data_IF_795462266016
#
_entry.id   IF_795462266016
#
_cell.length_a   1.000
_cell.length_b   1.000
_cell.length_c   1.000
_cell.angle_alpha   90.00
_cell.angle_beta   90.00
_cell.angle_gamma   90.00
#
_symmetry.space_group_name_H-M   'P 1'
#
loop_
_entity.id
_entity.type
_entity.pdbx_description
1 polymer ?
#
# COMPACT_ATOMS: atom_id res chain seq x y z
N UNK A 1 7.32 -10.63 -8.98
CA UNK A 1 6.63 -11.57 -7.63
C UNK A 1 7.70 -13.35 -7.72
N UNK A 2 8.17 -13.93 -8.57
CA UNK A 2 8.64 -15.20 -8.31
C UNK A 2 9.97 -15.28 -7.35
N UNK A 3 11.08 -14.54 -8.25
CA UNK A 3 12.34 -14.76 -7.89
C UNK A 3 12.04 -13.74 -5.89
N UNK A 4 11.86 -12.75 -5.79
CA UNK A 4 11.62 -12.20 -4.38
C UNK A 4 10.92 -12.82 -3.31
N UNK A 5 9.87 -13.67 -3.62
CA UNK A 5 9.31 -14.64 -2.70
C UNK A 5 10.39 -15.63 -2.20
N UNK A 6 11.16 -16.23 -3.25
CA UNK A 6 12.32 -16.80 -3.43
C UNK A 6 13.51 -16.81 -2.21
N UNK A 7 13.43 -15.21 -2.68
CA UNK A 7 14.30 -14.91 -1.67
C UNK A 7 13.98 -14.60 -0.49
N UNK A 8 13.39 -14.07 -0.05
CA UNK A 8 12.37 -13.69 1.02
C UNK A 8 12.51 -15.12 1.71
N UNK A 9 11.83 -16.30 1.38
CA UNK A 9 11.82 -17.69 1.54
C UNK A 9 13.41 -18.70 1.77
N UNK A 10 14.33 -18.13 1.26
CA UNK A 10 15.78 -18.38 1.87
C UNK A 10 16.09 -17.52 3.01
N UNK A 11 15.66 -16.41 3.30
CA UNK A 11 16.25 -15.89 4.20
C UNK A 11 15.76 -15.91 5.46
N UNK A 12 13.72 -16.36 5.39
CA UNK A 12 13.64 -17.00 6.43
C UNK A 12 13.70 -18.69 6.98
N UNK A 13 14.33 -19.45 6.07
CA UNK A 13 15.20 -20.88 5.97
C UNK A 13 16.24 -20.31 6.87
N UNK A 14 17.12 -19.87 6.77
CA UNK A 14 18.39 -19.17 7.14
C UNK A 14 18.35 -18.41 9.03
N UNK A 15 17.15 -18.28 9.07
CA UNK A 15 16.58 -17.44 10.27
C UNK A 15 17.43 -16.18 10.05
N UNK A 16 17.53 -15.49 8.95
CA UNK A 16 17.75 -14.22 9.14
C UNK A 16 16.34 -13.02 9.44
N UNK A 17 15.60 -13.52 8.67
CA UNK A 17 14.17 -12.46 8.92
C UNK A 17 13.25 -13.71 9.99
N UNK A 18 12.38 -12.92 10.58
CA UNK A 18 11.01 -14.25 10.97
C UNK A 18 9.78 -13.18 10.89
N UNK A 19 8.98 -13.60 11.30
CA UNK A 19 7.77 -13.19 10.95
C UNK A 19 7.62 -12.92 12.37
N UNK A 20 7.35 -12.17 13.25
CA UNK A 20 7.33 -11.84 14.60
C UNK A 20 6.21 -11.52 14.58
N UNK A 21 5.40 -11.24 14.03
CA UNK A 21 3.65 -11.19 14.48
C UNK A 21 3.01 -11.02 13.42
N UNK A 22 1.79 -11.62 13.63
CA UNK A 22 0.48 -11.37 12.64
C UNK A 22 -0.04 -10.13 12.49
N UNK A 23 -1.43 -10.31 11.85
CA UNK A 23 -2.39 -9.01 12.16
C UNK A 23 -2.54 -8.66 13.56
N UNK A 24 -3.13 -7.25 13.81
CA UNK A 24 -3.47 -6.46 14.85
C UNK A 24 -2.01 -6.59 16.04
N UNK A 25 -0.92 -6.79 15.31
CA UNK A 25 -0.06 -6.49 16.26
C UNK A 25 0.23 -4.56 16.73
N UNK A 26 0.52 -5.07 17.97
CA UNK A 26 0.95 -3.14 18.50
C UNK A 26 2.49 -3.26 18.91
N UNK A 27 2.75 -2.18 18.83
CA UNK A 27 3.98 -1.94 19.36
C UNK A 27 4.14 -0.65 20.13
N UNK A 28 5.36 -1.47 21.19
CA UNK A 28 5.22 -0.45 22.43
C UNK A 28 6.26 0.19 22.38
N UNK A 29 7.11 1.39 22.41
CA UNK A 29 8.37 1.83 22.95
C UNK A 29 8.48 1.11 24.44
N UNK A 30 9.59 0.64 24.40
CA UNK A 30 9.96 0.48 26.75
C UNK A 30 11.69 0.95 27.01
N UNK A 31 11.10 2.27 26.98
CA UNK A 31 11.85 3.33 27.68
C UNK A 31 13.08 2.99 28.43
N UNK A 32 13.02 2.67 29.25
CA UNK A 32 13.61 1.64 30.54
C UNK A 32 14.60 0.56 30.07
N UNK A 33 14.24 0.01 28.99
CA UNK A 33 15.10 -1.08 28.01
C UNK A 33 15.53 -0.62 27.04
N UNK A 34 15.47 0.85 26.60
CA UNK A 34 15.56 1.00 25.16
C UNK A 34 15.42 0.40 23.71
N UNK A 35 14.66 -0.72 24.03
CA UNK A 35 14.24 -1.22 22.71
C UNK A 35 12.51 -1.05 22.67
N UNK A 36 11.50 -1.69 21.70
CA UNK A 36 10.50 -1.88 21.15
C UNK A 36 9.93 -3.16 21.37
N UNK A 37 8.80 -3.38 21.89
CA UNK A 37 8.07 -4.30 22.54
C UNK A 37 6.89 -4.65 21.16
N UNK A 38 7.02 -5.61 20.25
CA UNK A 38 5.82 -6.11 19.38
C UNK A 38 5.16 -7.47 19.91
N UNK A 39 3.69 -6.80 19.96
CA UNK A 39 3.05 -7.97 20.80
C UNK A 39 1.70 -8.47 19.88
N UNK A 40 1.29 -9.99 19.91
CA UNK A 40 -0.08 -9.66 19.55
C UNK A 40 -0.88 -11.28 20.60
N UNK A 41 -1.77 -11.56 20.67
CA UNK A 41 -2.46 -11.85 21.54
C UNK A 41 -1.82 -13.40 21.67
N UNK A 42 -0.73 -13.91 20.88
CA UNK A 42 -0.03 -14.92 21.15
C UNK A 42 1.42 -14.68 21.37
N UNK A 43 1.86 -13.95 20.88
CA UNK A 43 3.07 -13.69 20.97
C UNK A 43 4.02 -12.17 21.03
N UNK A 44 4.95 -12.13 22.05
CA UNK A 44 5.66 -10.84 22.13
C UNK A 44 6.87 -10.55 22.11
N UNK A 45 7.39 -9.69 21.42
CA UNK A 45 9.04 -9.75 21.14
C UNK A 45 9.54 -8.17 21.37
N UNK A 46 10.87 -8.62 22.34
CA UNK A 46 11.60 -7.24 22.48
C UNK A 46 12.63 -6.98 21.06
N UNK A 47 12.38 -5.60 20.24
CA UNK A 47 13.64 -5.52 19.12
C UNK A 47 14.13 -3.81 20.18
N UNK A 48 15.30 -4.23 18.96
CA UNK A 48 16.35 -2.93 19.60
C UNK A 48 15.78 -1.93 18.27
N UNK A 49 15.95 -1.84 17.18
CA UNK A 49 15.29 -0.54 16.12
C UNK A 49 14.26 -1.15 15.29
N UNK A 50 13.34 -0.36 15.09
CA UNK A 50 11.82 -0.29 14.52
C UNK A 50 11.81 0.55 13.24
N UNK A 51 11.31 0.20 11.75
CA UNK A 51 11.54 0.32 10.96
C UNK A 51 10.30 0.38 9.99
N UNK A 52 9.99 1.49 9.71
CA UNK A 52 8.26 2.14 9.38
C UNK A 52 8.65 1.96 7.46
N UNK A 53 8.76 0.48 7.23
CA UNK A 53 9.10 0.28 5.96
C UNK A 53 7.34 0.12 5.03
N UNK A 54 6.69 1.17 5.51
CA UNK A 54 5.20 1.21 4.38
C UNK A 54 5.80 2.08 3.40
N UNK A 55 5.20 1.68 1.94
CA UNK A 55 4.54 2.58 1.07
C UNK A 55 3.78 3.15 1.22
N UNK A 56 3.02 4.42 1.05
CA UNK A 56 2.31 5.27 1.12
C UNK A 56 1.11 5.22 0.52
N UNK A 57 -0.25 4.33 0.64
CA UNK A 57 -1.40 4.44 -0.36
C UNK A 57 -1.89 5.59 -0.56
N UNK A 58 -1.57 5.94 -2.27
CA UNK A 58 -2.59 6.92 -2.91
C UNK A 58 -4.02 6.97 -3.04
N UNK A 59 -3.98 7.96 -2.18
CA UNK A 59 -5.78 8.37 -2.38
C UNK A 59 -6.11 9.97 -2.71
N UNK A 60 -6.31 9.76 -4.08
CA UNK A 60 -7.15 10.97 -4.73
C UNK A 60 -7.41 12.23 -4.21
N UNK A 61 -8.49 11.79 -3.22
CA UNK A 61 -9.12 13.02 -2.45
C UNK A 61 -8.02 13.30 -1.16
N UNK A 62 -7.06 12.90 -0.64
CA UNK A 62 -6.41 13.66 0.49
C UNK A 62 -5.23 14.04 -0.39
N UNK A 63 -4.58 13.71 -1.71
CA UNK A 63 -3.54 14.48 -2.36
C UNK A 63 -3.62 15.71 -2.42
N UNK A 64 -2.14 16.56 -1.86
CA UNK A 64 -2.65 17.92 -2.12
C UNK A 64 -1.61 18.13 -3.69
N UNK A 65 -1.68 17.69 -4.52
CA UNK A 65 -1.37 18.27 -6.11
C UNK A 65 -2.42 18.73 -6.73
N UNK A 66 -2.06 19.99 -7.35
CA UNK A 66 -2.94 20.42 -8.43
C UNK A 66 -3.30 20.03 -9.35
N UNK A 67 -2.78 18.97 -9.60
CA UNK A 67 -3.13 18.10 -11.29
C UNK A 67 -4.55 17.13 -10.43
N UNK A 68 -4.01 16.40 -9.53
CA UNK A 68 -5.04 15.88 -9.07
C UNK A 68 -6.09 16.08 -8.70
N UNK A 69 -6.41 16.93 -8.24
CA UNK A 69 -7.60 17.82 -7.48
C UNK A 69 -7.73 19.05 -8.49
N UNK A 70 -7.48 18.78 -9.39
CA UNK A 70 -8.42 19.42 -10.86
C UNK A 70 -8.63 18.43 -12.05
N UNK A 71 -8.01 17.31 -12.01
CA UNK A 71 -8.67 16.19 -12.63
C UNK A 71 -9.71 15.52 -11.59
N UNK A 72 -9.90 15.33 -10.08
CA UNK A 72 -10.56 15.26 -9.73
C UNK A 72 -12.06 16.30 -9.77
N UNK A 73 -11.78 17.14 -9.78
CA UNK A 73 -12.98 18.73 -9.79
C UNK A 73 -13.35 18.67 -10.71
N UNK A 74 -13.08 18.20 -12.34
CA UNK A 74 -13.24 18.07 -13.85
C UNK A 74 -13.88 16.50 -14.13
N UNK A 75 -13.71 15.85 -13.06
CA UNK A 75 -14.45 14.24 -13.08
C UNK A 75 -13.21 13.64 -13.92
N UNK A 76 -12.07 14.03 -14.77
CA UNK A 76 -11.19 13.38 -15.80
C UNK A 76 -11.00 11.69 -14.64
N UNK A 77 -11.05 11.85 -13.24
CA UNK A 77 -9.81 10.70 -12.70
C UNK A 77 -11.35 10.43 -11.54
N UNK A 78 -11.52 8.79 -10.79
CA UNK A 78 -12.15 8.55 -10.21
C UNK A 78 -11.51 7.62 -9.05
N UNK A 79 -11.82 7.46 -7.68
CA UNK A 79 -10.81 6.67 -6.92
C UNK A 79 -11.63 5.08 -7.25
N UNK A 80 -10.80 4.16 -7.09
CA UNK A 80 -11.03 2.84 -6.88
C UNK A 80 -11.51 2.40 -6.04
N UNK A 81 -12.91 1.52 -6.46
CA UNK A 81 -13.07 0.72 -5.17
C UNK A 81 -13.45 -0.60 -5.78
N UNK A 82 -13.12 -1.24 -4.47
CA UNK A 82 -13.73 -3.24 -4.93
C UNK A 82 -14.79 -3.42 -3.81
N UNK A 83 -15.79 -3.06 -4.59
CA UNK A 83 -16.87 -3.38 -3.61
C UNK A 83 -17.15 -2.32 -2.88
N UNK A 84 -17.21 -2.39 -1.34
CA UNK A 84 -17.23 -1.23 -0.05
C UNK A 84 -15.64 -0.82 0.40
N UNK A 85 -14.88 -1.51 0.00
CA UNK A 85 -13.57 -1.61 0.02
C UNK A 85 -12.84 -0.54 -0.79
N UNK A 86 -12.28 0.58 -0.08
CA UNK A 86 -11.34 1.35 -1.10
C UNK A 86 -9.76 0.90 -0.69
N UNK A 87 -9.07 0.67 -1.18
CA UNK A 87 -7.83 -0.10 -1.71
C UNK A 87 -6.46 0.51 -2.03
N UNK A 88 -6.99 2.60 -2.08
CA UNK A 88 -6.48 3.02 -2.73
C UNK A 88 -6.30 3.38 -4.67
N UNK A 89 -5.93 4.53 -4.79
CA UNK A 89 -5.68 4.46 -6.53
C UNK A 89 -6.49 5.05 -7.34
N UNK A 90 -6.55 5.33 -8.20
CA UNK A 90 -7.37 6.06 -9.44
C UNK A 90 -7.91 4.77 -10.05
N UNK A 91 -9.39 4.94 -10.78
CA UNK A 91 -10.16 3.96 -11.52
C UNK A 91 -9.45 4.00 -12.85
N UNK A 92 -9.08 2.85 -13.19
CA UNK A 92 -8.53 2.34 -14.96
C UNK A 92 -9.03 1.42 -15.52
N UNK A 93 -9.03 1.37 -17.15
CA UNK A 93 -9.68 0.29 -17.76
C UNK A 93 -8.27 -0.75 -17.94
N UNK A 94 -8.66 -1.70 -18.55
CA UNK A 94 -7.65 -2.90 -18.94
C UNK A 94 -6.20 -2.43 -19.64
N UNK A 95 -6.71 -1.30 -20.57
CA UNK A 95 -5.33 -0.57 -21.22
C UNK A 95 -5.27 0.45 -20.03
N UNK A 96 -4.81 0.66 -19.10
CA UNK A 96 -4.10 1.47 -18.18
C UNK A 96 -5.06 3.21 -18.32
N UNK A 97 -5.84 3.43 -18.85
CA UNK A 97 -6.95 5.10 -19.12
C UNK A 97 -7.18 5.15 -18.38
N UNK A 98 -7.25 6.11 -17.06
CA UNK A 98 -8.08 6.47 -16.08
C UNK A 98 -9.74 6.61 -16.66
N UNK A 99 -10.26 5.78 -15.70
CA UNK A 99 -12.22 5.94 -15.84
C UNK A 99 -12.66 7.26 -15.11
N UNK A 100 -13.22 8.13 -16.34
CA UNK A 100 -14.24 9.25 -15.53
C UNK A 100 -15.13 8.97 -14.91
N UNK A 101 -15.61 10.44 -14.21
CA UNK A 101 -16.79 9.58 -13.08
C UNK A 101 -18.27 9.41 -13.21
N UNK A 102 -17.91 9.36 -14.81
CA UNK A 102 -19.56 9.21 -15.71
C UNK A 102 -18.90 7.59 -16.25
N UNK A 103 -17.91 6.48 -16.21
CA UNK A 103 -17.61 5.79 -16.20
C UNK A 103 -16.96 5.34 -18.01
N UNK A 104 -16.48 6.50 -18.27
CA UNK A 104 -15.74 6.34 -20.01
C UNK A 104 -14.55 6.65 -19.84
N UNK A 105 -13.39 5.31 -20.65
CA UNK A 105 -12.21 5.99 -20.06
C UNK A 105 -11.79 7.39 -20.99
N UNK A 106 -10.58 8.03 -20.29
CA UNK A 106 -9.65 8.63 -20.56
C UNK A 106 -8.71 8.35 -21.86
N UNK A 107 -9.48 7.86 -23.22
CA UNK A 107 -8.43 7.56 -23.89
C UNK A 107 -6.58 7.93 -24.71
N UNK A 108 -6.85 9.58 -24.18
CA UNK A 108 -5.37 9.86 -24.79
C UNK A 108 -4.55 9.93 -23.39
N UNK A 109 -4.93 9.48 -22.22
CA UNK A 109 -4.35 9.50 -20.61
C UNK A 109 -4.03 8.34 -20.22
N UNK A 110 -2.30 7.99 -19.70
CA UNK A 110 -2.32 6.54 -19.19
C UNK A 110 -1.79 7.00 -17.63
N UNK A 111 -2.10 5.85 -16.86
CA UNK A 111 -1.88 6.21 -15.38
C UNK A 111 -1.21 5.13 -15.14
N UNK A 112 -0.12 5.03 -14.35
CA UNK A 112 1.07 3.74 -14.03
C UNK A 112 1.69 4.43 -12.61
N UNK A 113 2.17 2.82 -11.94
CA UNK A 113 2.34 2.89 -10.82
C UNK A 113 2.01 3.67 -9.71
N UNK A 114 2.32 3.81 -8.52
CA UNK A 114 1.49 3.68 -7.38
C UNK A 114 -0.23 4.65 -7.75
N UNK A 115 -0.20 5.35 -8.53
CA UNK A 115 -1.30 5.94 -8.91
C UNK A 115 -2.86 5.22 -9.08
N UNK A 116 -2.27 4.33 -9.35
CA UNK A 116 -3.08 2.93 -9.62
C UNK A 116 -2.75 1.25 -9.02
N UNK A 117 -2.17 1.23 -7.89
CA UNK A 117 -1.63 -0.23 -7.17
C UNK A 117 -2.98 -0.42 -6.78
N UNK A 118 -4.12 0.00 -6.45
CA UNK A 118 -5.35 -0.31 -6.02
C UNK A 118 -6.39 -1.50 -7.02
N UNK A 119 -6.18 -0.89 -8.34
CA UNK A 119 -6.95 -1.52 -9.58
C UNK A 119 -6.01 -2.61 -10.21
N UNK A 120 -4.67 -2.11 -9.89
CA UNK A 120 -3.50 -2.73 -10.75
C UNK A 120 -2.15 -2.99 -9.69
N UNK A 121 -1.95 -4.10 -9.24
CA UNK A 121 -1.38 -4.07 -8.32
C UNK A 121 0.05 -4.92 -9.09
N UNK A 122 1.39 -3.70 -8.84
CA UNK A 122 2.54 -4.41 -9.91
C UNK A 122 3.28 -5.35 -9.22
N UNK A 123 2.97 -6.06 -8.37
CA UNK A 123 3.74 -6.85 -7.26
C UNK A 123 4.49 -8.32 -7.66
#
# INVERSE_FOLDING_TARGET
PKERNQELLALLRAGVVEFACGPHAQVKCKREKACFEISTLSRQVDVDVLVKGMIETFYPKRDNSNLIRNMLKRGLIRSFFNGDYHPGGIDINKNQNPITTTGVPVRNLWALGNIVEGPNFYT
#
